data_IF_871466589651
#
_entry.id   IF_871466589651
#
_cell.length_a   1.000
_cell.length_b   1.000
_cell.length_c   1.000
_cell.angle_alpha   90.00
_cell.angle_beta   90.00
_cell.angle_gamma   90.00
#
_symmetry.space_group_name_H-M   'P 1'
#
loop_
_entity.id
_entity.type
_entity.pdbx_description
1 polymer ?
#
# COMPACT_ATOMS: atom_id res chain seq x y z
N UNK A 1 -29.71 36.73 -4.74
CA UNK A 1 -28.44 36.06 -5.24
C UNK A 1 -27.83 35.27 -4.15
N UNK A 2 -28.60 34.29 -3.46
CA UNK A 2 -28.02 33.51 -3.01
C UNK A 2 -26.97 32.79 -3.20
N UNK A 3 -25.54 32.81 -2.95
CA UNK A 3 -24.26 32.30 -3.26
C UNK A 3 -24.65 31.02 -2.81
N UNK A 4 -24.38 30.23 -3.32
CA UNK A 4 -24.16 28.06 -3.37
C UNK A 4 -22.67 28.07 -1.98
N UNK A 5 -23.02 28.11 -0.71
CA UNK A 5 -22.48 27.93 0.31
C UNK A 5 -21.59 26.31 -0.13
N UNK A 6 -20.67 26.42 -0.67
CA UNK A 6 -20.11 24.87 -0.75
C UNK A 6 -20.09 24.30 0.49
N UNK A 7 -20.47 22.74 1.01
CA UNK A 7 -20.58 22.55 2.16
C UNK A 7 -19.33 21.90 2.09
N UNK A 8 -18.63 22.10 2.55
CA UNK A 8 -16.83 21.81 2.85
C UNK A 8 -17.14 20.65 3.47
N UNK A 9 -17.86 20.39 4.14
CA UNK A 9 -17.64 19.35 5.40
C UNK A 9 -18.35 18.02 4.41
N UNK A 10 -19.08 18.15 3.69
CA UNK A 10 -19.95 16.96 3.12
C UNK A 10 -18.68 16.50 1.94
N UNK A 11 -18.02 17.28 1.40
CA UNK A 11 -16.84 16.83 0.41
C UNK A 11 -15.84 16.38 1.30
N UNK A 12 -15.09 16.32 2.41
CA UNK A 12 -14.15 16.13 3.14
C UNK A 12 -14.95 14.22 3.96
N UNK A 13 -15.67 14.66 3.86
CA UNK A 13 -16.08 13.36 4.94
C UNK A 13 -16.76 12.18 3.35
N UNK A 14 -17.15 12.50 2.36
CA UNK A 14 -17.70 11.85 1.53
C UNK A 14 -16.02 11.30 0.69
N UNK A 15 -15.14 12.28 0.58
CA UNK A 15 -13.66 11.97 0.18
C UNK A 15 -13.21 10.68 1.06
N UNK A 16 -13.07 11.46 2.54
CA UNK A 16 -12.44 10.16 3.52
C UNK A 16 -13.45 9.08 3.46
N UNK A 17 -14.54 8.88 2.90
CA UNK A 17 -14.86 7.50 2.96
C UNK A 17 -14.56 6.95 1.27
N UNK A 18 -14.75 7.49 0.29
CA UNK A 18 -14.11 7.20 -1.17
C UNK A 18 -12.54 6.71 -0.78
N UNK A 19 -11.36 7.23 -0.06
CA UNK A 19 -10.53 7.12 0.51
C UNK A 19 -10.27 5.37 0.87
N UNK A 20 -10.75 5.26 1.81
CA UNK A 20 -11.09 4.31 3.06
C UNK A 20 -11.79 3.15 2.29
N UNK A 21 -12.61 3.36 1.16
CA UNK A 21 -13.14 2.06 0.32
C UNK A 21 -12.20 2.21 -0.63
N UNK A 22 -11.42 2.89 -1.62
CA UNK A 22 -10.31 2.84 -2.48
C UNK A 22 -9.05 1.42 -1.24
N UNK A 23 -8.59 2.28 -0.14
CA UNK A 23 -7.50 1.17 0.37
C UNK A 23 -8.38 0.06 0.97
N UNK A 24 -9.36 -0.22 1.64
CA UNK A 24 -9.89 -1.27 1.91
C UNK A 24 -9.92 -2.61 0.55
N UNK A 25 -10.49 -1.57 -0.59
CA UNK A 25 -10.34 -2.93 -1.70
C UNK A 25 -8.64 -2.97 -1.98
N UNK A 26 -7.98 -2.16 -2.46
CA UNK A 26 -6.68 -2.35 -2.35
C UNK A 26 -5.82 -2.90 -1.44
N UNK A 27 -5.96 -3.36 -0.32
CA UNK A 27 -6.27 -3.66 0.94
C UNK A 27 -6.36 -5.50 0.45
N UNK A 28 -7.63 -5.64 -0.06
CA UNK A 28 -8.04 -6.83 -0.28
C UNK A 28 -7.43 -7.51 -1.31
N UNK A 29 -7.27 -6.70 -2.45
CA UNK A 29 -6.53 -7.47 -3.49
C UNK A 29 -5.15 -7.30 -3.54
N UNK A 30 -4.02 -6.18 -3.12
CA UNK A 30 -3.08 -6.15 -3.12
C UNK A 30 -1.82 -7.50 -2.12
N UNK A 31 -2.98 -8.12 -1.15
CA UNK A 31 -2.59 -9.47 -0.74
C UNK A 31 -1.46 -9.95 -1.66
N UNK A 32 -0.58 -10.39 -1.52
CA UNK A 32 0.83 -11.24 -2.09
C UNK A 32 0.09 -12.66 -1.92
N UNK A 33 -0.53 -13.66 -2.98
CA UNK A 33 -0.74 -14.76 -2.52
C UNK A 33 0.51 -15.42 -1.58
N UNK A 34 0.17 -16.51 -0.59
CA UNK A 34 1.07 -17.18 0.08
C UNK A 34 2.15 -18.19 -0.85
N UNK A 35 2.28 -18.36 -2.05
CA UNK A 35 2.83 -19.22 -3.09
C UNK A 35 3.23 -18.72 -4.18
N UNK A 36 3.35 -17.37 -4.47
CA UNK A 36 3.29 -16.01 -5.67
C UNK A 36 1.95 -16.57 -6.52
N UNK A 37 2.34 -15.35 -7.35
CA UNK A 37 1.02 -15.21 -8.26
C UNK A 37 1.01 -14.13 -9.14
N UNK A 38 0.11 -13.83 -9.49
CA UNK A 38 -0.82 -12.43 -10.52
C UNK A 38 -0.71 -11.71 -9.73
N UNK A 39 -0.46 -10.37 -10.30
CA UNK A 39 -1.06 -9.05 -8.95
C UNK A 39 -0.63 -7.97 -9.76
N UNK A 40 -1.38 -6.82 -9.65
CA UNK A 40 -1.55 -5.63 -10.57
C UNK A 40 -0.48 -4.79 -9.43
N UNK A 41 0.47 -4.60 -9.95
CA UNK A 41 1.95 -4.40 -9.53
C UNK A 41 1.63 -2.68 -8.73
N UNK A 42 1.06 -1.80 -9.64
CA UNK A 42 0.84 -0.77 -9.43
C UNK A 42 -0.14 -0.66 -8.34
N UNK A 43 -1.07 -1.57 -8.06
CA UNK A 43 -1.69 -1.76 -6.87
C UNK A 43 -0.86 -1.88 -5.49
N UNK A 44 -0.60 -2.66 -5.93
CA UNK A 44 0.48 -3.27 -4.45
C UNK A 44 1.58 -1.84 -4.25
N UNK A 45 2.22 -1.41 -5.23
CA UNK A 45 2.80 -0.23 -4.63
C UNK A 45 1.99 0.96 -4.32
N UNK A 46 0.92 1.29 -4.86
CA UNK A 46 -0.11 2.45 -4.24
C UNK A 46 -0.22 2.22 -2.92
N UNK A 47 -1.00 0.72 -3.03
CA UNK A 47 -1.09 0.51 -1.61
C UNK A 47 0.53 0.61 0.08
N UNK A 48 0.99 0.22 -0.79
CA UNK A 48 2.41 -0.09 0.00
C UNK A 48 2.81 1.36 0.68
N UNK A 49 2.66 2.06 -0.07
CA UNK A 49 3.66 3.35 -0.49
C UNK A 49 2.74 4.66 0.23
N UNK A 50 1.65 4.55 -0.22
CA UNK A 50 0.04 5.62 0.16
C UNK A 50 -0.66 5.61 1.06
N UNK A 51 -1.16 3.85 1.90
CA UNK A 51 -2.14 3.86 2.45
C UNK A 51 -1.65 4.41 3.92
N UNK A 52 -0.27 4.13 4.58
CA UNK A 52 -0.07 4.94 5.72
C UNK A 52 -0.26 6.76 5.76
N UNK A 53 -0.03 7.12 4.94
CA UNK A 53 0.40 8.69 4.64
C UNK A 53 -1.14 9.23 4.18
N UNK A 54 -1.99 8.45 3.58
CA UNK A 54 -3.31 8.38 3.78
C UNK A 54 -4.16 8.41 4.57
N UNK A 55 -3.94 7.17 5.60
CA UNK A 55 -4.76 6.92 6.69
C UNK A 55 -4.27 8.38 7.59
N UNK A 56 -3.37 8.72 7.52
CA UNK A 56 -2.69 9.73 8.92
C UNK A 56 -3.63 10.93 8.30
N UNK A 57 -3.77 11.60 6.95
CA UNK A 57 -4.41 12.44 6.52
C UNK A 57 -6.25 12.79 7.19
N UNK A 58 -6.58 11.44 6.70
CA UNK A 58 -7.65 11.36 7.13
C UNK A 58 -8.14 11.29 8.47
N UNK A 59 -7.77 10.70 9.67
CA UNK A 59 -7.15 10.61 11.20
C UNK A 59 -7.45 12.13 11.61
N UNK A 60 -6.47 12.78 11.08
CA UNK A 60 -6.10 14.60 10.89
C UNK A 60 -7.44 15.26 10.83
N UNK A 61 -8.04 14.76 9.37
CA UNK A 61 -9.16 15.49 9.37
C UNK A 61 -10.42 15.08 10.28
N UNK A 62 -10.71 14.33 10.28
CA UNK A 62 -11.67 13.43 11.58
C UNK A 62 -11.44 13.95 12.72
N UNK A 63 -9.95 14.70 13.13
CA UNK A 63 -10.15 14.74 14.69
C UNK A 63 -10.31 16.50 14.52
N UNK A 64 -10.07 17.30 13.20
CA UNK A 64 -10.04 18.56 12.97
C UNK A 64 -11.91 18.83 13.52
N UNK A 65 -12.14 17.92 12.49
CA UNK A 65 -13.93 17.93 12.47
C UNK A 65 -14.17 17.79 13.80
N UNK A 66 -14.25 16.97 14.41
CA UNK A 66 -14.35 16.68 16.01
C UNK A 66 -13.96 17.97 16.97
N UNK A 67 -12.71 18.38 16.64
CA UNK A 67 -12.45 19.44 17.28
C UNK A 67 -13.39 20.81 17.25
N UNK A 68 -13.96 21.06 15.72
CA UNK A 68 -14.87 22.34 15.92
C UNK A 68 -16.14 22.09 15.59
N UNK A 69 -16.51 20.79 15.77
CA UNK A 69 -18.03 20.46 16.30
C UNK A 69 -18.30 20.20 17.46
N UNK A 70 -17.41 19.60 18.55
CA UNK A 70 -17.61 19.85 19.69
C UNK A 70 -18.78 20.86 20.25
N UNK A 71 -17.87 21.81 20.53
CA UNK A 71 -18.16 23.27 20.59
C UNK A 71 -19.65 23.76 20.14
N UNK A 72 -20.03 23.07 18.72
CA UNK A 72 -21.01 23.46 18.39
C UNK A 72 -22.23 23.04 18.84
N UNK A 73 -21.90 21.38 19.15
CA UNK A 73 -22.66 20.51 19.78
C UNK A 73 -23.30 21.22 21.62
N UNK A 74 -22.29 21.31 22.01
CA UNK A 74 -22.65 22.19 23.35
C UNK A 74 -23.27 23.24 23.78
N UNK A 75 -23.52 23.96 22.18
CA UNK A 75 -24.33 25.48 22.49
C UNK A 75 -25.60 25.05 21.76
N UNK A 76 -25.57 23.90 21.46
CA UNK A 76 -26.93 22.97 20.40
C UNK A 76 -26.97 23.81 19.43
N UNK A 77 -26.25 24.56 18.28
CA UNK A 77 -26.23 25.46 17.25
C UNK A 77 -27.00 24.71 16.64
N UNK A 78 -28.16 25.39 15.17
CA UNK A 78 -28.82 24.64 14.56
C UNK A 78 -27.89 24.25 13.46
N UNK A 79 -28.34 22.86 13.21
CA UNK A 79 -27.37 22.45 11.92
C UNK A 79 -26.72 21.11 12.86
N UNK A 80 -26.44 21.20 13.80
CA UNK A 80 -25.12 20.37 14.93
C UNK A 80 -25.60 18.60 14.73
N UNK A 81 -27.13 18.22 14.38
CA UNK A 81 -27.06 16.90 14.21
C UNK A 81 -26.78 16.40 12.71
N UNK A 82 -26.87 17.53 11.79
CA UNK A 82 -26.60 16.84 10.50
C UNK A 82 -25.00 16.83 10.07
N UNK A 83 -24.47 17.83 10.90
CA UNK A 83 -22.63 17.61 11.28
C UNK A 83 -22.14 16.69 11.94
N UNK A 84 -23.42 16.10 13.36
CA UNK A 84 -22.91 15.13 14.09
C UNK A 84 -23.06 13.83 13.11
N UNK A 85 -23.75 13.85 12.03
CA UNK A 85 -24.09 12.69 11.55
C UNK A 85 -22.83 12.48 10.56
N UNK A 86 -22.21 13.66 9.98
CA UNK A 86 -20.85 13.66 8.83
C UNK A 86 -19.69 13.74 9.46
N UNK A 87 -20.01 14.15 11.08
CA UNK A 87 -18.99 13.36 11.84
C UNK A 87 -18.37 12.01 11.68
N UNK A 88 -19.44 11.83 12.45
CA UNK A 88 -19.82 10.38 12.47
C UNK A 88 -19.23 9.05 11.52
N UNK A 89 -19.13 9.44 10.17
CA UNK A 89 -19.01 9.09 9.34
C UNK A 89 -17.55 9.45 8.89
N UNK A 90 -17.36 10.37 8.95
CA UNK A 90 -15.58 10.81 8.57
C UNK A 90 -14.57 9.89 9.80
N UNK A 91 -15.22 9.78 11.21
CA UNK A 91 -14.84 8.91 12.26
C UNK A 91 -14.93 7.62 11.97
N UNK A 92 -15.86 7.05 10.97
CA UNK A 92 -15.28 5.09 10.59
C UNK A 92 -14.84 5.64 9.13
N UNK A 93 -14.89 6.30 8.41
CA UNK A 93 -13.55 6.64 7.26
C UNK A 93 -12.55 6.25 7.93
N UNK A 94 -12.23 7.34 9.25
CA UNK A 94 -10.87 7.22 9.59
C UNK A 94 -10.71 5.68 10.09
N UNK A 95 -11.54 5.12 10.90
CA UNK A 95 -11.40 3.93 11.11
C UNK A 95 -11.14 2.76 10.34
N UNK A 96 -11.98 2.68 9.27
CA UNK A 96 -12.04 1.76 8.10
C UNK A 96 -10.17 2.22 7.43
N UNK A 97 -9.45 3.57 7.28
CA UNK A 97 -8.47 3.72 6.72
C UNK A 97 -7.42 3.00 7.94
N UNK A 98 -7.43 3.58 8.90
CA UNK A 98 -6.11 2.56 9.81
C UNK A 98 -6.28 1.27 9.98
N UNK A 99 -7.69 0.82 9.95
CA UNK A 99 -7.65 -0.81 9.38
C UNK A 99 -7.25 -1.02 8.29
N UNK A 100 -7.24 -0.33 7.28
CA UNK A 100 -6.68 -1.14 5.92
C UNK A 100 -5.22 -0.57 5.70
N UNK A 101 -4.46 0.75 6.62
CA UNK A 101 -3.26 0.74 6.72
C UNK A 101 -2.47 0.26 8.23
N UNK A 102 -2.98 -0.50 8.81
CA UNK A 102 -2.70 -1.81 10.34
C UNK A 102 -1.95 -2.85 8.96
N UNK A 103 -0.71 -2.83 9.65
CA UNK A 103 -0.36 -4.24 9.41
C UNK A 103 -0.56 -5.07 10.19
N UNK A 104 -1.48 -5.68 9.78
CA UNK A 104 -2.27 -6.97 10.61
C UNK A 104 -1.49 -7.97 10.16
N UNK A 105 -0.42 -8.26 10.80
CA UNK A 105 0.39 -9.37 11.08
C UNK A 105 1.15 -9.83 9.48
N UNK A 106 1.14 -9.03 8.56
CA UNK A 106 1.43 -9.72 6.91
C UNK A 106 2.16 -8.57 6.25
N UNK A 107 3.84 -9.22 5.78
CA UNK A 107 4.00 -9.08 4.39
C UNK A 107 4.18 -8.04 3.93
N UNK A 108 5.17 -7.20 4.46
CA UNK A 108 5.13 -5.50 3.84
C UNK A 108 5.85 -6.14 2.58
N UNK A 109 5.46 -5.52 0.85
CA UNK A 109 6.68 -5.43 0.25
C UNK A 109 6.98 -4.41 -0.23
N UNK A 110 8.73 -4.35 -0.06
CA UNK A 110 9.40 -3.00 -0.12
C UNK A 110 10.21 -3.33 -1.97
N UNK A 111 10.33 -2.30 -2.22
CA UNK A 111 11.22 -2.41 -3.38
C UNK A 111 12.76 -2.38 -3.31
N UNK A 112 13.41 -3.05 -4.08
CA UNK A 112 14.93 -3.07 -3.48
C UNK A 112 15.21 -1.81 -4.06
N UNK A 113 16.76 -1.28 -3.72
CA UNK A 113 16.95 -0.15 -4.74
C UNK A 113 17.41 -0.66 -5.98
N UNK A 114 17.24 -0.31 -6.87
CA UNK A 114 17.71 -0.68 -8.70
C UNK A 114 16.77 -2.19 -8.56
N UNK A 115 16.13 -2.27 -7.92
CA UNK A 115 15.55 -3.54 -8.43
C UNK A 115 14.72 -3.54 -9.34
N UNK A 116 14.52 -2.74 -10.64
CA UNK A 116 13.58 -2.24 -11.61
C UNK A 116 14.37 -2.60 -13.06
N UNK A 117 14.24 -3.46 -13.28
CA UNK A 117 14.90 -3.71 -15.15
C UNK A 117 14.30 -3.92 -15.72
N UNK A 118 14.44 -3.30 -17.29
CA UNK A 118 13.66 -3.68 -18.02
C UNK A 118 14.44 -4.40 -19.00
N UNK A 119 14.24 -5.57 -19.70
CA UNK A 119 14.91 -6.56 -20.53
C UNK A 119 13.89 -7.46 -21.64
N UNK A 120 13.72 -7.60 -22.51
CA UNK A 120 13.32 -8.63 -23.75
C UNK A 120 11.81 -7.92 -23.56
N UNK A 121 11.15 -6.55 -23.83
CA UNK A 121 10.27 -6.21 -23.52
C UNK A 121 8.93 -6.54 -22.51
N UNK A 122 10.05 -7.27 -21.51
CA UNK A 122 9.12 -6.52 -19.80
C UNK A 122 10.15 -6.19 -18.55
N UNK A 123 9.20 -5.59 -18.10
CA UNK A 123 9.87 -4.96 -16.50
C UNK A 123 9.47 -6.41 -15.49
N UNK A 124 11.05 -6.30 -15.12
CA UNK A 124 11.29 -7.00 -14.09
C UNK A 124 11.01 -6.27 -12.60
N UNK A 125 10.39 -6.59 -11.59
CA UNK A 125 10.71 -5.88 -10.11
C UNK A 125 10.90 -6.78 -9.15
N UNK A 126 12.14 -6.08 -8.35
CA UNK A 126 12.47 -7.36 -7.54
C UNK A 126 12.45 -6.11 -6.13
N UNK A 127 11.69 -6.92 -4.98
CA UNK A 127 10.79 -6.51 -3.56
C UNK A 127 11.68 -7.27 -2.52
N UNK A 128 11.02 -7.34 -1.40
CA UNK A 128 11.19 -7.47 -0.62
C UNK A 128 9.63 -7.65 0.44
N UNK A 129 9.75 -9.17 0.84
CA UNK A 129 8.01 -9.68 1.62
C UNK A 129 8.92 -9.55 3.30
N UNK A 130 8.53 -8.71 3.83
CA UNK A 130 8.42 -8.77 5.53
C UNK A 130 7.74 -8.89 5.87
N UNK A 131 7.19 -10.67 6.63
CA UNK A 131 6.26 -10.80 7.76
C UNK A 131 6.72 -10.68 9.03
N UNK A 132 5.77 -10.59 10.25
CA UNK A 132 5.82 -10.76 11.35
C UNK A 132 6.52 -12.20 11.78
N UNK A 133 6.81 -13.14 11.32
CA UNK A 133 6.96 -14.40 11.40
C UNK A 133 8.42 -14.36 9.79
N UNK A 134 9.78 -13.95 10.64
CA UNK A 134 11.12 -14.39 9.78
C UNK A 134 11.29 -15.84 9.04
N UNK A 135 10.65 -16.98 9.19
CA UNK A 135 10.78 -17.66 8.56
C UNK A 135 9.73 -17.65 6.85
N UNK A 136 8.95 -16.80 6.78
CA UNK A 136 8.13 -16.03 5.58
C UNK A 136 8.89 -15.38 4.86
N UNK A 137 10.04 -14.33 5.53
CA UNK A 137 10.56 -13.49 4.62
C UNK A 137 11.14 -14.12 3.45
N UNK A 138 10.86 -13.06 2.28
CA UNK A 138 10.80 -14.01 1.06
C UNK A 138 11.66 -12.71 -0.13
N UNK A 139 12.58 -13.08 -0.55
CA UNK A 139 12.95 -11.81 -1.96
C UNK A 139 11.69 -11.91 -2.62
N UNK A 140 10.68 -11.08 -3.36
CA UNK A 140 9.94 -10.96 -4.46
C UNK A 140 10.77 -11.07 -5.86
N UNK A 141 9.95 -11.57 -6.72
CA UNK A 141 10.56 -11.26 -7.78
C UNK A 141 9.21 -11.46 -8.90
N UNK A 142 9.11 -9.79 -9.50
CA UNK A 142 7.69 -9.87 -10.48
C UNK A 142 7.94 -9.50 -11.73
N UNK A 143 7.51 -9.99 -12.26
CA UNK A 143 7.90 -10.61 -14.09
C UNK A 143 6.10 -9.63 -14.73
N UNK A 144 6.36 -8.19 -15.24
CA UNK A 144 5.84 -7.81 -15.52
C UNK A 144 5.68 -7.46 -17.03
N UNK A 145 4.70 -8.93 -18.30
CA UNK A 145 4.68 -8.51 -19.34
C UNK A 145 3.70 -7.21 -19.88
N UNK A 146 3.10 -6.31 -18.70
CA UNK A 146 2.30 -5.39 -18.54
C UNK A 146 1.61 -5.15 -17.13
N UNK A 147 0.30 -4.40 -16.99
CA UNK A 147 0.14 -3.62 -15.30
C UNK A 147 -0.03 -4.97 -14.41
N UNK A 148 -0.34 -6.10 -14.75
CA UNK A 148 -0.65 -7.72 -14.62
C UNK A 148 0.78 -8.20 -14.50
N UNK A 149 1.53 -8.75 -13.39
CA UNK A 149 2.69 -8.68 -12.95
C UNK A 149 2.98 -10.43 -12.44
N UNK A 150 3.57 -11.43 -12.94
CA UNK A 150 3.46 -12.73 -12.27
C UNK A 150 4.81 -12.69 -10.87
N UNK A 151 4.41 -12.64 -10.12
CA UNK A 151 5.54 -12.11 -8.49
C UNK A 151 5.98 -14.14 -7.97
N UNK A 152 7.28 -13.99 -7.80
CA UNK A 152 7.96 -15.57 -7.23
C UNK A 152 8.37 -15.12 -6.30
N UNK A 153 8.51 -16.04 -5.34
CA UNK A 153 9.49 -16.20 -3.27
C UNK A 153 10.69 -16.64 -4.30
N UNK A 154 11.37 -16.03 -3.48
CA UNK A 154 12.90 -16.28 -3.49
C UNK A 154 13.31 -16.44 -2.25
N UNK A 155 13.15 -17.86 -1.23
CA UNK A 155 13.56 -17.68 0.09
C UNK A 155 15.42 -17.83 0.34
N UNK A 156 15.90 -16.74 0.93
CA UNK A 156 17.37 -16.92 1.31
C UNK A 156 17.17 -16.90 2.91
N UNK A 157 18.34 -17.14 3.15
CA UNK A 157 18.47 -17.19 4.89
C UNK A 157 19.18 -15.78 4.80
N UNK A 158 19.92 -15.06 4.64
CA UNK A 158 19.88 -13.43 4.55
C UNK A 158 18.66 -12.60 4.62
N UNK A 159 17.48 -13.24 4.45
CA UNK A 159 16.38 -12.18 5.20
C UNK A 159 15.88 -12.38 6.18
N UNK A 160 17.03 -12.75 7.51
CA UNK A 160 17.07 -12.70 8.29
C UNK A 160 17.76 -11.25 8.74
N UNK A 161 18.35 -10.90 8.33
CA UNK A 161 19.14 -9.14 8.47
C UNK A 161 18.61 -8.54 7.21
N UNK A 162 18.00 -9.07 6.35
CA UNK A 162 17.66 -8.11 5.11
C UNK A 162 18.68 -7.27 4.22
N UNK A 163 19.93 -7.79 4.78
CA UNK A 163 21.04 -7.50 4.17
C UNK A 163 21.79 -8.60 4.01
N UNK A 164 22.84 -8.75 3.20
CA UNK A 164 23.03 -7.67 1.78
C UNK A 164 21.82 -7.68 0.91
N UNK A 165 21.34 -6.68 0.29
CA UNK A 165 20.59 -6.49 -0.94
C UNK A 165 20.94 -6.89 -1.89
N UNK A 166 19.80 -7.84 -2.34
CA UNK A 166 20.14 -8.51 -3.70
C UNK A 166 20.35 -7.22 -4.80
N UNK A 167 21.11 -7.85 -6.08
CA UNK A 167 21.23 -6.64 -7.13
C UNK A 167 20.25 -7.83 -8.04
N UNK A 168 19.43 -6.85 -9.15
CA UNK A 168 19.09 -7.44 -10.53
C UNK A 168 19.75 -7.02 -11.54
N UNK A 169 20.09 -8.19 -12.30
CA UNK A 169 20.74 -7.59 -13.73
C UNK A 169 20.60 -8.43 -15.03
N UNK A 170 21.11 -8.12 -16.02
CA UNK A 170 21.39 -9.10 -17.28
C UNK A 170 22.55 -9.78 -16.93
N UNK A 171 22.98 -11.21 -17.18
CA UNK A 171 24.33 -11.59 -17.29
C UNK A 171 25.01 -10.98 -18.75
N UNK A 172 26.02 -11.80 -18.89
CA UNK A 172 26.58 -11.79 -20.14
C UNK A 172 26.24 -12.41 -21.48
N UNK A 173 24.91 -13.56 -20.62
CA UNK A 173 24.57 -14.53 -22.01
C UNK A 173 23.06 -14.09 -22.34
N UNK A 174 22.73 -13.06 -21.76
CA UNK A 174 20.94 -11.85 -21.82
C UNK A 174 19.96 -12.54 -20.61
N UNK A 175 20.94 -13.30 -19.69
CA UNK A 175 19.49 -14.26 -18.69
C UNK A 175 19.99 -12.89 -17.46
N UNK A 176 18.33 -13.16 -16.75
CA UNK A 176 17.89 -12.45 -15.46
C UNK A 176 18.89 -13.64 -14.64
N UNK A 177 19.46 -12.44 -13.72
CA UNK A 177 20.12 -12.97 -12.79
C UNK A 177 19.67 -11.88 -11.32
N UNK A 178 18.69 -12.98 -10.06
CA UNK A 178 18.94 -12.42 -9.34
C UNK A 178 20.17 -12.57 -7.87
N UNK A 179 21.15 -12.01 -7.64
CA UNK A 179 21.90 -12.46 -6.71
C UNK A 179 22.86 -11.39 -5.19
N UNK A 180 22.43 -11.92 -4.43
CA UNK A 180 23.10 -12.05 -3.14
C UNK A 180 24.53 -11.95 -2.56
N UNK A 181 25.21 -10.69 -2.77
CA UNK A 181 27.04 -11.01 -2.57
C UNK A 181 26.82 -11.59 -3.73
N UNK A 182 28.07 -13.01 -3.43
CA UNK A 182 28.76 -14.47 -4.44
C UNK A 182 27.80 -15.26 -4.47
N UNK A 183 26.50 -15.26 -4.17
CA UNK A 183 25.28 -16.15 -4.39
C UNK A 183 24.14 -15.76 -5.65
N UNK A 184 24.06 -16.41 -6.07
CA UNK A 184 22.82 -16.36 -7.53
C UNK A 184 21.68 -17.04 -6.43
N UNK A 185 20.44 -16.16 -6.41
CA UNK A 185 19.31 -16.31 -6.03
C UNK A 185 18.67 -17.39 -6.94
N UNK A 186 18.30 -16.29 -7.88
CA UNK A 186 17.31 -16.65 -9.47
C UNK A 186 18.44 -16.78 -10.63
N UNK A 187 18.40 -17.13 -11.75
CA UNK A 187 18.49 -17.53 -13.43
C UNK A 187 17.10 -17.84 -14.26
N UNK A 188 17.18 -17.12 -15.00
CA UNK A 188 16.03 -17.14 -15.82
C UNK A 188 16.57 -16.72 -17.35
N UNK A 189 16.11 -17.23 -18.61
CA UNK A 189 16.27 -16.70 -19.61
C UNK A 189 14.80 -15.88 -19.85
N UNK A 190 14.95 -15.11 -20.26
CA UNK A 190 13.94 -14.27 -20.73
C UNK A 190 12.96 -14.56 -21.45
#
# INVERSE_FOLDING_TARGET
>A
MTARRIDYSLITSLAGVVIAGVYAGLRLTSAFPPDGGAVVYGFVWVYNYTALPASILVVLAALTALFYWVPQAIVKRPGFRRDGALLLLALLAAAASVWAALPLGRTIYREVPNGTLAAAGRTYHLGVRVSGDAAQNAYTLCDCPGPVCECRYLYDESLKTLEPLPALKVDPAGRIVVQVSDRILHEEKP
#
